data_IF_876815465990
#
_entry.id   IF_876815465990
#
_cell.length_a   1.000
_cell.length_b   1.000
_cell.length_c   1.000
_cell.angle_alpha   90.00
_cell.angle_beta   90.00
_cell.angle_gamma   90.00
#
_symmetry.space_group_name_H-M   'P 1'
#
loop_
_entity.id
_entity.type
_entity.pdbx_description
1 polymer ?
#
# COMPACT_ATOMS: atom_id res chain seq x y z
N UNK A 1 2.93 26.16 2.89
CA UNK A 1 3.48 25.62 3.50
C UNK A 1 4.63 24.85 2.52
N UNK A 2 5.53 24.62 2.91
CA UNK A 2 6.79 23.81 2.43
C UNK A 2 7.15 22.50 3.54
N UNK A 3 7.00 21.27 2.85
CA UNK A 3 7.20 20.20 3.94
C UNK A 3 7.20 18.88 3.10
N UNK A 4 8.29 18.01 3.61
CA UNK A 4 8.07 17.03 3.70
C UNK A 4 6.63 15.96 3.70
N UNK A 5 6.16 15.71 3.13
CA UNK A 5 4.48 14.84 3.07
C UNK A 5 4.63 14.35 1.56
N UNK A 6 4.24 12.89 1.92
CA UNK A 6 3.42 12.32 0.71
C UNK A 6 1.87 12.56 0.21
N UNK A 7 1.27 13.15 0.67
CA UNK A 7 -0.28 13.59 0.80
C UNK A 7 -0.07 15.16 0.47
N UNK A 8 0.59 15.68 -0.41
CA UNK A 8 0.26 16.77 -0.51
C UNK A 8 -0.99 17.95 -0.47
N UNK A 9 -2.13 17.02 -1.17
CA UNK A 9 -3.71 17.04 -1.13
C UNK A 9 -4.36 17.64 -0.07
N UNK A 10 -4.11 15.89 0.45
CA UNK A 10 -4.85 15.79 2.10
C UNK A 10 -4.34 16.24 2.70
N UNK A 11 -2.85 17.20 2.83
CA UNK A 11 -2.50 17.74 4.36
C UNK A 11 -3.03 19.84 4.20
N UNK A 12 -3.31 20.07 2.79
CA UNK A 12 -3.98 21.23 2.03
C UNK A 12 -5.36 20.74 2.85
N UNK A 13 -6.48 19.95 2.75
CA UNK A 13 -7.28 19.96 3.50
C UNK A 13 -7.63 19.88 4.51
N UNK A 14 -6.82 19.00 5.39
CA UNK A 14 -6.26 18.90 7.02
C UNK A 14 -6.13 20.22 7.36
N UNK A 15 -5.16 21.61 6.89
CA UNK A 15 -4.92 22.59 7.17
C UNK A 15 -6.33 23.19 7.39
N UNK A 16 -7.45 22.85 6.02
CA UNK A 16 -8.80 23.66 5.87
C UNK A 16 -9.37 23.66 6.77
N UNK A 17 -9.35 22.35 7.25
CA UNK A 17 -10.40 21.46 8.41
C UNK A 17 -9.71 21.89 9.68
N UNK A 18 -8.25 21.99 10.06
CA UNK A 18 -7.90 22.23 11.56
C UNK A 18 -7.97 24.16 11.98
N UNK A 19 -8.66 24.86 11.04
CA UNK A 19 -8.01 26.18 10.90
C UNK A 19 -8.99 27.06 10.53
N UNK A 20 -9.79 26.57 9.89
CA UNK A 20 -11.28 26.88 8.73
C UNK A 20 -10.38 28.41 8.17
N UNK A 21 -9.34 27.98 7.48
CA UNK A 21 -8.40 28.87 6.22
C UNK A 21 -9.31 28.23 4.62
N UNK A 22 -10.31 28.92 3.99
CA UNK A 22 -10.30 28.83 2.58
C UNK A 22 -9.33 28.12 2.08
N UNK A 23 -9.57 27.10 1.65
CA UNK A 23 -8.31 26.30 0.37
C UNK A 23 -7.39 27.13 -0.52
N UNK A 24 -8.57 27.81 -1.15
CA UNK A 24 -7.81 29.28 -2.06
C UNK A 24 -6.77 29.84 -1.36
N UNK A 25 -6.59 30.23 0.03
CA UNK A 25 -5.49 30.74 0.63
C UNK A 25 -4.78 29.50 1.10
N UNK A 26 -4.65 28.60 0.84
CA UNK A 26 -3.78 27.38 1.36
C UNK A 26 -3.20 26.78 0.11
N UNK A 27 -1.83 27.20 0.18
CA UNK A 27 -1.17 25.99 -0.65
C UNK A 27 0.22 25.35 0.19
N UNK A 28 0.21 23.83 -0.45
CA UNK A 28 1.24 22.58 -0.30
C UNK A 28 2.36 22.50 -1.49
N UNK A 29 3.98 22.89 -0.73
CA UNK A 29 4.59 22.05 -1.76
C UNK A 29 5.27 21.27 -0.96
N UNK A 30 5.00 19.85 -1.88
CA UNK A 30 6.06 18.58 -1.28
C UNK A 30 7.03 18.57 -1.99
N UNK A 31 8.14 18.86 -0.72
CA UNK A 31 9.60 18.68 -1.03
C UNK A 31 9.87 17.32 -0.97
N UNK A 32 11.25 16.66 -1.74
CA UNK A 32 11.73 15.70 -1.58
C UNK A 32 11.59 15.34 0.32
N UNK A 33 11.20 14.25 0.90
CA UNK A 33 11.03 13.70 1.94
C UNK A 33 12.43 12.51 2.18
N UNK A 34 12.98 12.25 1.40
CA UNK A 34 14.19 11.07 1.49
C UNK A 34 13.92 9.88 1.73
N UNK A 35 12.78 10.01 2.23
CA UNK A 35 11.89 8.49 2.36
C UNK A 35 10.95 8.83 3.39
N UNK A 36 9.69 7.91 3.24
CA UNK A 36 8.52 8.17 4.21
C UNK A 36 8.07 6.77 4.50
N UNK A 37 7.70 6.06 4.11
CA UNK A 37 7.15 4.79 4.04
C UNK A 37 5.83 4.65 4.96
N UNK A 38 5.13 5.36 4.92
CA UNK A 38 3.68 5.88 6.08
C UNK A 38 3.94 6.94 6.77
N UNK A 39 5.39 7.14 7.25
CA UNK A 39 5.46 8.46 8.37
C UNK A 39 5.03 9.98 7.89
N UNK A 40 5.24 10.29 7.13
CA UNK A 40 5.14 11.25 6.09
C UNK A 40 3.63 12.18 6.10
N UNK A 41 2.96 10.68 5.98
CA UNK A 41 1.56 10.80 5.77
C UNK A 41 0.76 11.44 7.15
N UNK A 42 0.18 12.80 6.62
CA UNK A 42 -0.42 13.26 7.79
C UNK A 42 0.20 13.63 9.58
N UNK A 43 0.91 14.59 9.74
CA UNK A 43 1.72 14.63 11.33
C UNK A 43 1.45 16.20 12.08
N UNK A 44 1.47 15.63 13.23
CA UNK A 44 1.03 16.68 14.23
C UNK A 44 2.08 17.92 14.33
N UNK A 45 3.54 18.26 13.88
CA UNK A 45 4.25 18.91 13.14
C UNK A 45 3.85 19.80 11.96
N UNK A 46 3.18 19.25 11.13
CA UNK A 46 2.46 19.91 10.53
C UNK A 46 1.69 21.19 10.71
N UNK A 47 0.79 21.12 11.99
CA UNK A 47 -0.86 22.07 11.98
C UNK A 47 0.35 22.73 12.78
N UNK A 48 1.14 22.10 14.08
CA UNK A 48 1.85 22.80 14.50
C UNK A 48 3.06 24.04 14.35
N UNK A 49 3.37 23.91 12.73
CA UNK A 49 3.99 24.90 11.87
C UNK A 49 2.95 25.79 11.89
N UNK A 50 2.06 25.71 11.12
CA UNK A 50 0.81 26.08 10.47
C UNK A 50 0.67 27.65 12.12
N UNK A 51 0.29 26.42 13.21
CA UNK A 51 0.12 27.55 14.50
C UNK A 51 1.15 28.32 14.63
N UNK A 52 1.85 28.24 15.02
CA UNK A 52 3.36 28.43 15.24
C UNK A 52 3.68 30.18 14.37
N UNK A 53 3.13 29.82 12.62
CA UNK A 53 3.24 30.75 11.37
C UNK A 53 2.38 31.92 11.82
N UNK A 54 1.30 31.55 12.37
CA UNK A 54 0.26 32.20 12.60
C UNK A 54 0.36 33.45 13.77
N UNK A 55 0.85 32.52 14.79
CA UNK A 55 0.88 33.33 16.25
C UNK A 55 2.28 34.34 15.69
N UNK A 56 3.23 33.93 15.35
CA UNK A 56 4.47 35.03 15.27
C UNK A 56 3.88 36.20 14.05
N UNK A 57 2.99 35.71 13.16
CA UNK A 57 2.84 36.89 12.37
C UNK A 57 4.18 36.57 11.09
N UNK A 58 4.99 35.69 11.21
CA UNK A 58 6.11 35.72 9.89
C UNK A 58 6.37 34.30 9.73
N UNK A 59 7.09 33.72 8.53
CA UNK A 59 7.79 32.72 8.37
C UNK A 59 8.42 31.58 9.37
N UNK A 60 8.32 30.40 9.80
CA UNK A 60 8.49 29.78 10.66
C UNK A 60 8.85 28.61 9.71
N UNK A 61 9.66 27.80 10.66
CA UNK A 61 10.87 26.49 9.83
C UNK A 61 10.73 25.93 11.23
N UNK A 62 10.43 24.18 11.43
CA UNK A 62 10.51 23.41 11.85
C UNK A 62 11.42 22.55 11.30
N UNK A 63 12.40 21.88 11.96
CA UNK A 63 13.23 20.79 11.65
C UNK A 63 13.68 20.07 13.06
N UNK A 64 13.33 18.56 13.14
CA UNK A 64 13.38 17.58 14.07
C UNK A 64 14.56 17.23 14.33
N UNK A 65 15.27 17.06 14.90
CA UNK A 65 16.22 15.86 15.16
C UNK A 65 15.71 14.87 15.47
N UNK A 66 16.98 13.31 15.53
CA UNK A 66 16.55 12.33 15.84
C UNK A 66 16.32 12.00 16.68
N UNK A 67 16.46 12.84 17.67
CA UNK A 67 15.35 12.47 19.30
C UNK A 67 14.23 13.06 19.39
N UNK A 68 13.87 14.30 18.62
CA UNK A 68 12.66 14.67 18.46
C UNK A 68 11.91 13.50 17.83
N UNK A 69 12.80 13.25 16.34
CA UNK A 69 11.77 12.27 15.56
C UNK A 69 11.68 11.45 16.23
N UNK A 70 12.21 10.33 16.76
CA UNK A 70 11.70 9.07 17.94
C UNK A 70 10.71 9.33 18.95
N UNK A 71 10.54 10.54 19.16
CA UNK A 71 9.89 11.10 20.66
C UNK A 71 8.06 11.53 20.19
N UNK A 72 8.39 11.90 19.10
CA UNK A 72 6.92 12.81 18.49
C UNK A 72 6.63 11.96 17.02
N UNK A 73 7.42 11.75 16.15
CA UNK A 73 6.49 10.82 15.09
C UNK A 73 6.18 9.91 14.85
N UNK A 74 5.15 9.44 14.19
CA UNK A 74 4.18 8.23 14.26
C UNK A 74 5.24 6.85 14.04
N UNK A 75 5.11 5.86 15.07
CA UNK A 75 5.41 4.91 14.87
C UNK A 75 4.58 3.51 14.42
N UNK A 76 5.56 2.47 14.36
CA UNK A 76 4.80 1.41 13.70
C UNK A 76 4.01 0.66 15.12
N UNK A 77 2.95 0.70 15.24
CA UNK A 77 2.19 -0.52 16.29
C UNK A 77 2.57 -1.66 17.40
N UNK A 78 2.43 -1.51 18.31
CA UNK A 78 3.35 -2.71 18.69
C UNK A 78 1.98 -3.72 18.68
N UNK A 79 1.99 -4.82 19.06
CA UNK A 79 1.24 -5.70 18.42
C UNK A 79 1.22 -7.16 19.32
N UNK A 80 0.36 -7.14 19.76
CA UNK A 80 0.56 -9.05 20.56
C UNK A 80 -0.80 -9.78 19.71
N UNK A 81 -0.74 -10.89 19.20
CA UNK A 81 -1.41 -11.87 19.11
C UNK A 81 -1.60 -13.02 19.35
N UNK A 82 -2.90 -13.50 19.72
CA UNK A 82 -3.38 -14.88 20.31
C UNK A 82 -4.34 -15.76 19.21
N UNK A 83 -3.83 -17.17 19.33
CA UNK A 83 -4.80 -17.41 17.68
C UNK A 83 -4.46 -19.23 17.71
N UNK A 84 -5.58 -19.76 17.69
CA UNK A 84 -5.53 -21.23 17.31
C UNK A 84 -5.48 -21.21 15.65
N UNK A 85 -4.90 -22.53 15.15
CA UNK A 85 -5.22 -22.81 14.25
C UNK A 85 -5.20 -24.30 13.84
N UNK A 86 -6.43 -25.14 12.57
CA UNK A 86 -6.00 -26.17 12.78
C UNK A 86 -5.92 -26.62 11.43
N UNK A 87 -5.57 -28.18 11.24
CA UNK A 87 -5.18 -28.46 9.84
C UNK A 87 -6.01 -30.19 9.96
N UNK A 88 -6.49 -30.75 9.39
CA UNK A 88 -6.19 -32.32 9.10
C UNK A 88 -5.32 -32.61 8.87
N UNK A 89 -5.25 -34.46 9.79
CA UNK A 89 -3.64 -35.18 9.52
C UNK A 89 -3.58 -35.11 8.16
N UNK A 90 -3.74 -34.71 7.19
CA UNK A 90 -3.21 -34.49 5.48
C UNK A 90 -2.98 -33.27 5.83
N UNK A 91 -2.82 -32.37 6.45
CA UNK A 91 -2.48 -31.13 6.28
C UNK A 91 -3.07 -30.27 5.80
N UNK A 92 -4.52 -30.18 5.40
CA UNK A 92 -5.78 -29.36 4.98
C UNK A 92 -6.04 -28.42 6.16
N UNK A 93 -5.82 -27.17 6.06
CA UNK A 93 -6.26 -26.26 6.62
C UNK A 93 -8.04 -26.49 7.10
N UNK A 94 -8.02 -26.54 8.63
CA UNK A 94 -9.67 -25.93 8.66
C UNK A 94 -10.38 -24.87 9.17
N UNK A 95 -9.46 -24.43 10.09
CA UNK A 95 -10.26 -23.29 10.70
C UNK A 95 -9.10 -22.20 11.32
N UNK A 96 -8.81 -20.84 11.71
CA UNK A 96 -8.88 -19.92 12.30
C UNK A 96 -8.88 -19.06 12.88
N UNK A 97 -8.82 -18.76 14.36
CA UNK A 97 -9.08 -17.71 15.17
C UNK A 97 -7.95 -17.04 15.40
N UNK A 98 -8.14 -15.97 15.65
CA UNK A 98 -7.14 -14.61 16.20
C UNK A 98 -8.00 -13.34 16.78
N UNK A 99 -6.92 -13.45 17.78
CA UNK A 99 -7.30 -12.44 18.89
C UNK A 99 -6.15 -11.45 18.72
N UNK A 100 -5.94 -10.35 17.72
CA UNK A 100 -5.30 -9.83 17.73
C UNK A 100 -5.17 -8.12 18.36
N UNK A 101 -4.22 -7.68 19.37
CA UNK A 101 -4.14 -5.98 20.21
C UNK A 101 -3.55 -5.50 19.03
N UNK A 102 -3.53 -4.16 19.17
CA UNK A 102 -2.65 -3.31 18.36
C UNK A 102 -2.88 -2.03 19.50
N UNK A 103 -1.34 -1.50 19.96
CA UNK A 103 -1.17 -0.54 20.57
C UNK A 103 -1.09 0.89 19.69
N UNK A 104 -2.21 1.73 19.83
CA UNK A 104 -1.99 3.29 18.99
C UNK A 104 -1.63 4.20 19.59
N UNK A 105 -0.96 3.84 20.79
CA UNK A 105 -0.62 4.83 21.28
C UNK A 105 -1.47 5.78 21.75
N UNK A 106 -1.16 7.23 22.06
CA UNK A 106 -1.41 8.67 22.43
C UNK A 106 -2.53 8.99 21.49
N UNK A 107 -3.47 9.30 21.58
CA UNK A 107 -4.45 10.00 20.01
C UNK A 107 -4.58 9.06 19.37
N UNK A 108 -5.20 7.56 19.35
CA UNK A 108 -5.99 6.48 18.58
C UNK A 108 -6.01 7.08 16.73
N UNK A 109 -5.06 6.61 16.24
CA UNK A 109 -4.96 6.45 14.53
C UNK A 109 -6.06 5.59 14.25
N UNK A 110 -6.84 5.59 13.81
CA UNK A 110 -7.87 4.63 13.54
C UNK A 110 -7.39 4.28 12.06
N UNK A 111 -6.31 2.97 12.02
CA UNK A 111 -5.65 2.31 10.97
C UNK A 111 -6.32 1.04 11.04
N UNK A 112 -7.39 0.94 9.78
CA UNK A 112 -7.81 -0.35 9.76
C UNK A 112 -6.26 -1.85 8.78
N UNK A 113 -5.82 -2.10 10.28
CA UNK A 113 -4.75 -2.48 10.42
C UNK A 113 -4.67 -4.20 10.19
N UNK A 114 -4.10 -4.91 9.00
CA UNK A 114 -3.95 -6.26 9.19
C UNK A 114 -5.15 -7.12 8.30
N UNK A 115 -5.78 -6.68 8.17
CA UNK A 115 -7.32 -7.48 7.19
C UNK A 115 -7.03 -8.83 6.32
N UNK A 116 -5.53 -8.16 5.35
CA UNK A 116 -5.02 -9.49 4.36
C UNK A 116 -4.26 -9.96 4.58
N UNK A 117 -3.61 -10.58 5.85
CA UNK A 117 -3.04 -11.38 6.02
C UNK A 117 -3.10 -12.77 5.85
N UNK A 118 -4.59 -12.94 5.89
CA UNK A 118 -5.29 -13.99 6.05
C UNK A 118 -5.51 -14.85 4.60
N UNK A 119 -5.83 -14.12 3.73
CA UNK A 119 -5.91 -13.85 2.52
C UNK A 119 -5.08 -14.92 1.27
N UNK A 120 -4.05 -14.77 1.93
CA UNK A 120 -2.73 -16.01 1.58
C UNK A 120 -2.98 -17.08 1.28
N UNK A 121 -3.99 -17.07 2.44
CA UNK A 121 -4.53 -18.87 2.70
C UNK A 121 -5.51 -19.60 2.23
N UNK A 122 -6.14 -20.88 2.10
CA UNK A 122 -7.15 -21.07 1.14
C UNK A 122 -8.21 -20.75 1.81
N UNK A 123 -9.67 -20.61 0.92
CA UNK A 123 -11.02 -19.98 2.05
C UNK A 123 -10.37 -21.38 3.28
N UNK A 124 -10.64 -20.78 4.43
CA UNK A 124 -10.95 -21.18 5.54
C UNK A 124 -12.34 -21.27 5.76
N UNK A 125 -12.91 -22.56 6.03
CA UNK A 125 -14.40 -22.80 6.19
C UNK A 125 -14.94 -21.86 7.39
N UNK A 126 -13.75 -21.90 8.38
CA UNK A 126 -14.00 -21.42 10.03
C UNK A 126 -13.17 -20.24 10.43
N UNK A 127 -13.08 -19.13 9.71
CA UNK A 127 -12.44 -17.92 10.24
C UNK A 127 -12.90 -17.06 11.26
N UNK A 128 -12.45 -16.30 12.66
CA UNK A 128 -12.63 -15.78 13.61
C UNK A 128 -11.49 -14.72 13.23
N UNK A 129 -11.64 -13.90 13.08
CA UNK A 129 -10.22 -12.80 13.51
C UNK A 129 -10.75 -11.36 14.35
N UNK A 130 -10.19 -11.17 15.10
CA UNK A 130 -10.75 -10.29 15.77
C UNK A 130 -9.83 -9.38 16.72
N UNK A 131 -9.42 -7.79 15.71
CA UNK A 131 -9.03 -6.88 15.65
C UNK A 131 -9.08 -5.94 16.90
N UNK A 132 -8.52 -5.38 17.77
CA UNK A 132 -8.50 -4.33 19.07
C UNK A 132 -7.73 -3.45 18.95
N UNK A 133 -7.76 -2.20 18.52
CA UNK A 133 -6.88 -1.38 19.08
C UNK A 133 -7.22 -0.49 20.25
N UNK A 134 -6.14 -0.09 21.21
CA UNK A 134 -5.68 0.11 22.34
C UNK A 134 -5.30 1.49 22.47
N UNK A 135 -5.71 2.05 23.16
CA UNK A 135 -4.58 4.06 23.03
C UNK A 135 -3.81 3.45 24.54
N UNK A 136 -2.81 4.06 24.49
CA UNK A 136 -1.42 4.08 25.60
C UNK A 136 -1.28 5.42 25.43
N UNK A 137 -0.10 5.66 27.06
CA UNK A 137 0.15 6.88 26.96
C UNK A 137 1.90 6.94 26.24
N UNK A 138 2.01 6.06 25.23
CA UNK A 138 3.30 6.00 24.10
C UNK A 138 3.19 6.75 22.76
N UNK A 139 4.05 6.92 22.37
CA UNK A 139 4.27 7.92 20.73
C UNK A 139 3.09 7.12 20.34
N UNK A 140 2.36 8.20 19.52
CA UNK A 140 1.17 7.69 18.64
C UNK A 140 1.76 6.76 17.60
N UNK A 141 0.84 5.41 17.18
CA UNK A 141 1.00 4.76 15.94
C UNK A 141 0.83 5.33 15.03
N UNK A 142 0.89 4.52 13.55
CA UNK A 142 0.42 5.14 12.94
C UNK A 142 0.78 3.88 11.04
N UNK A 143 0.44 4.75 10.26
CA UNK A 143 1.20 3.97 8.84
C UNK A 143 2.05 3.68 8.47
N UNK A 144 2.96 2.79 8.90
CA UNK A 144 3.84 1.83 8.44
C UNK A 144 4.26 1.28 7.33
N UNK A 145 5.07 0.99 6.42
CA UNK A 145 4.75 0.36 5.13
C UNK A 145 4.41 -1.43 5.96
N UNK A 146 3.07 -1.59 4.79
CA UNK A 146 2.45 -3.28 5.29
C UNK A 146 2.16 -2.81 6.25
N UNK A 147 0.97 -2.09 6.68
CA UNK A 147 0.50 -1.38 8.22
C UNK A 147 -0.77 -2.56 8.39
N UNK A 148 0.27 -3.41 9.74
CA UNK A 148 -0.47 -4.02 10.48
C UNK A 148 0.03 -5.74 9.88
N UNK A 149 -0.39 -5.55 8.14
CA UNK A 149 -0.41 -6.52 7.52
C UNK A 149 0.81 -7.96 8.12
N UNK A 150 1.98 -7.08 8.07
CA UNK A 150 3.16 -7.71 8.13
C UNK A 150 3.35 -8.21 9.79
N UNK A 151 2.51 -7.83 10.56
CA UNK A 151 2.40 -7.99 12.04
C UNK A 151 1.82 -9.67 12.28
N UNK A 152 0.48 -9.45 11.60
CA UNK A 152 -0.60 -10.56 12.01
C UNK A 152 -0.01 -11.65 11.00
N UNK A 153 0.88 -11.35 9.92
CA UNK A 153 1.48 -12.17 9.38
C UNK A 153 2.07 -13.08 10.02
N UNK A 154 2.78 -12.58 10.66
CA UNK A 154 3.74 -13.47 11.66
C UNK A 154 3.06 -14.25 12.49
N UNK A 155 2.37 -13.91 12.70
CA UNK A 155 1.14 -14.74 13.50
C UNK A 155 0.91 -15.75 13.47
N UNK A 156 0.30 -15.78 11.90
CA UNK A 156 -0.30 -17.02 11.22
C UNK A 156 0.74 -17.53 11.13
N UNK A 157 1.98 -17.07 10.05
CA UNK A 157 2.72 -18.11 9.44
C UNK A 157 3.42 -18.78 10.47
N UNK A 158 3.53 -18.46 11.94
CA UNK A 158 3.86 -19.26 13.01
C UNK A 158 3.21 -20.32 13.78
N UNK A 159 1.86 -20.07 13.38
CA UNK A 159 0.62 -21.26 13.42
C UNK A 159 0.82 -22.13 12.60
N UNK A 160 1.08 -21.80 10.90
CA UNK A 160 1.40 -22.73 9.81
C UNK A 160 2.67 -23.36 10.08
N UNK A 161 3.23 -22.90 10.27
CA UNK A 161 4.63 -23.61 10.95
C UNK A 161 4.54 -24.77 11.74
N UNK A 162 4.06 -24.67 13.20
CA UNK A 162 3.77 -25.23 14.17
C UNK A 162 2.81 -26.59 13.85
N UNK A 163 1.61 -26.46 12.77
CA UNK A 163 0.53 -27.21 12.24
C UNK A 163 1.79 -28.17 11.59
N UNK A 164 2.37 -27.66 10.55
CA UNK A 164 3.18 -28.31 9.90
C UNK A 164 4.13 -29.29 10.32
N UNK A 165 4.81 -28.91 11.42
CA UNK A 165 5.81 -29.57 12.52
C UNK A 165 4.97 -30.37 13.44
N UNK A 166 3.79 -30.19 13.14
CA UNK A 166 2.82 -31.47 14.19
C UNK A 166 2.31 -32.74 13.26
N UNK A 167 2.24 -32.22 11.96
CA UNK A 167 1.79 -33.70 11.27
C UNK A 167 2.49 -33.83 10.36
N UNK A 168 4.25 -33.73 10.46
CA UNK A 168 5.44 -34.24 9.81
C UNK A 168 5.55 -33.92 8.53
N UNK A 169 4.90 -32.11 8.33
CA UNK A 169 5.32 -32.11 6.79
C UNK A 169 6.42 -30.69 6.84
N UNK A 170 6.97 -31.11 5.56
CA UNK A 170 8.01 -29.50 5.64
C UNK A 170 7.31 -28.16 5.49
N UNK A 171 7.87 -27.04 5.81
CA UNK A 171 7.14 -25.91 5.85
C UNK A 171 6.86 -25.64 4.27
N UNK A 172 7.33 -25.60 3.01
CA UNK A 172 7.22 -25.28 1.84
C UNK A 172 6.43 -26.00 1.11
N UNK A 173 6.29 -27.23 1.50
CA UNK A 173 4.73 -28.40 1.23
C UNK A 173 3.72 -27.79 1.74
N UNK A 174 3.93 -27.47 3.14
CA UNK A 174 2.34 -27.11 3.72
C UNK A 174 1.92 -25.76 3.69
N UNK A 175 2.65 -24.74 2.59
CA UNK A 175 2.39 -23.42 2.08
C UNK A 175 1.82 -23.95 0.64
N UNK A 176 2.76 -24.80 -0.14
CA UNK A 176 2.11 -25.27 -1.36
C UNK A 176 0.58 -26.19 -1.44
N UNK A 177 0.27 -26.54 -0.19
CA UNK A 177 -0.83 -26.89 0.18
C UNK A 177 -2.09 -26.12 0.00
N UNK A 178 -1.89 -25.37 1.27
CA UNK A 178 -2.43 -24.44 1.44
C UNK A 178 -2.62 -23.15 1.43
N UNK A 179 -1.73 -22.39 0.41
CA UNK A 179 -1.78 -20.95 0.04
C UNK A 179 -2.41 -21.00 -0.76
N UNK A 180 -3.18 -19.16 -1.59
CA UNK A 180 -4.15 -19.56 -2.75
C UNK A 180 -3.95 -19.72 -4.23
N UNK A 181 -4.21 -20.00 -5.14
CA UNK A 181 -3.40 -19.88 -6.76
C UNK A 181 -4.34 -18.97 -7.11
N UNK A 182 -3.92 -18.55 -8.73
CA UNK A 182 -5.01 -17.61 -9.47
C UNK A 182 -5.92 -18.75 -10.05
N UNK A 183 -7.45 -17.95 -9.56
CA UNK A 183 -8.43 -18.39 -9.87
C UNK A 183 -9.67 -19.13 -8.81
N UNK A 184 -8.77 -19.35 -7.74
CA UNK A 184 -9.05 -19.74 -5.84
C UNK A 184 -10.29 -18.29 -5.75
N UNK A 185 -11.25 -18.93 -5.00
CA UNK A 185 -11.70 -17.78 -4.63
C UNK A 185 -11.15 -16.94 -3.73
N UNK A 186 -11.25 -15.47 -2.83
CA UNK A 186 -10.85 -15.22 -2.19
C UNK A 186 -12.17 -14.72 -1.51
N UNK A 187 -11.66 -14.89 0.34
CA UNK A 187 -12.77 -14.26 1.45
C UNK A 187 -12.23 -12.75 1.78
N UNK A 188 -12.74 -12.37 0.84
CA UNK A 188 -13.09 -10.61 0.72
C UNK A 188 -13.37 -10.08 2.40
N UNK A 189 -13.52 -10.08 3.37
CA UNK A 189 -14.02 -9.65 5.01
C UNK A 189 -14.56 -7.96 3.89
N UNK A 190 -15.64 -8.01 3.95
CA UNK A 190 -15.87 -6.67 3.88
C UNK A 190 -17.00 -6.91 2.21
N UNK A 191 -16.85 -8.02 1.57
CA UNK A 191 -17.82 -8.19 0.20
C UNK A 191 -19.18 -8.89 0.94
N UNK A 192 -18.44 -9.94 1.86
CA UNK A 192 -19.48 -11.09 2.15
C UNK A 192 -20.65 -10.25 3.13
N UNK A 193 -20.64 -8.58 3.37
CA UNK A 193 -21.64 -7.74 4.56
C UNK A 193 -22.00 -6.66 4.03
N UNK A 194 -21.62 -6.83 2.21
CA UNK A 194 -22.16 -5.50 1.65
C UNK A 194 -24.09 -5.79 1.07
N UNK A 195 -24.58 -5.08 1.11
CA UNK A 195 -25.94 -4.96 1.15
C UNK A 195 -26.29 -6.21 -0.32
N UNK A 196 -27.27 -7.05 -0.30
CA UNK A 196 -27.43 -8.08 -1.64
C UNK A 196 -27.58 -6.84 -2.67
N UNK A 197 -27.10 -7.18 -3.78
CA UNK A 197 -26.81 -6.34 -5.00
C UNK A 197 -25.63 -5.37 -5.12
N UNK A 198 -24.87 -4.98 -3.95
CA UNK A 198 -23.59 -4.31 -4.03
C UNK A 198 -22.91 -5.21 -4.90
N UNK A 199 -22.35 -6.40 -5.01
CA UNK A 199 -21.06 -6.76 -6.10
C UNK A 199 -21.73 -6.26 -7.31
N UNK A 200 -23.30 -6.40 -7.83
CA UNK A 200 -23.90 -6.71 -8.52
C UNK A 200 -23.87 -4.91 -9.47
N UNK A 201 -23.71 -3.96 -8.53
CA UNK A 201 -24.44 -2.45 -8.81
C UNK A 201 -22.59 -2.15 -8.60
N UNK A 202 -21.69 -3.04 -7.73
CA UNK A 202 -20.20 -2.52 -8.26
C UNK A 202 -19.78 -3.09 -10.07
N UNK A 203 -19.98 -4.00 -10.23
CA UNK A 203 -19.88 -4.65 -11.67
C UNK A 203 -20.52 -3.83 -12.76
N UNK A 204 -21.64 -3.33 -12.28
CA UNK A 204 -22.50 -2.58 -13.29
C UNK A 204 -22.08 -1.37 -13.48
N UNK A 205 -20.72 -1.02 -12.60
CA UNK A 205 -20.28 0.31 -12.60
C UNK A 205 -19.19 0.39 -13.42
N UNK A 206 -18.41 -0.91 -13.69
CA UNK A 206 -17.51 -1.20 -15.03
C UNK A 206 -17.82 -0.74 -16.09
N UNK A 207 -17.23 0.59 -16.81
CA UNK A 207 -17.27 0.72 -18.18
C UNK A 207 -17.38 -0.74 -19.26
N UNK A 208 -18.27 -0.69 -19.50
CA UNK A 208 -18.73 -2.19 -20.47
C UNK A 208 -17.33 -2.64 -21.51
N UNK A 209 -16.55 -1.39 -21.74
CA UNK A 209 -14.89 -1.67 -22.49
C UNK A 209 -14.21 -2.50 -21.74
N UNK A 210 -14.54 -2.23 -20.02
CA UNK A 210 -13.35 -2.81 -19.32
C UNK A 210 -13.83 -4.46 -18.63
N UNK A 211 -14.94 -4.83 -19.13
CA UNK A 211 -15.44 -5.84 -18.59
C UNK A 211 -15.16 -7.21 -18.71
N UNK A 212 -14.90 -6.98 -19.60
CA UNK A 212 -13.94 -8.48 -19.96
C UNK A 212 -12.36 -8.40 -19.52
N UNK A 213 -11.85 -7.45 -19.12
CA UNK A 213 -10.42 -7.76 -18.61
C UNK A 213 -10.80 -6.89 -17.13
N UNK A 214 -11.59 -6.56 -16.66
CA UNK A 214 -11.98 -6.50 -15.31
C UNK A 214 -11.75 -8.52 -14.62
N UNK A 215 -10.83 -8.61 -13.92
CA UNK A 215 -10.93 -10.02 -13.29
C UNK A 215 -11.93 -9.93 -12.10
N UNK A 216 -12.68 -11.78 -12.12
CA UNK A 216 -14.17 -11.59 -11.02
C UNK A 216 -13.63 -11.02 -9.66
N UNK A 217 -14.06 -9.99 -8.94
CA UNK A 217 -13.52 -9.46 -7.93
C UNK A 217 -13.37 -10.41 -6.38
N UNK A 218 -14.19 -11.43 -6.48
CA UNK A 218 -14.27 -12.99 -5.87
C UNK A 218 -12.97 -13.66 -6.27
N UNK A 219 -12.13 -13.72 -7.30
CA UNK A 219 -12.00 -14.58 -7.31
C UNK A 219 -10.05 -13.76 -7.79
N UNK A 220 -8.95 -14.76 -7.06
CA UNK A 220 -7.69 -13.71 -7.58
C UNK A 220 -7.43 -14.16 -8.68
N UNK A 221 -6.96 -13.44 -9.62
CA UNK A 221 -7.15 -13.00 -11.40
C UNK A 221 -5.68 -13.46 -11.36
N UNK A 222 -4.79 -13.18 -10.60
CA UNK A 222 -3.13 -13.91 -11.01
C UNK A 222 -3.03 -13.95 -9.59
N UNK A 223 -1.93 -15.44 -9.39
CA UNK A 223 -1.20 -15.49 -7.80
C UNK A 223 -0.06 -16.24 -8.58
N UNK A 224 0.96 -15.79 -8.59
CA UNK A 224 2.19 -16.47 -8.30
C UNK A 224 2.83 -17.10 -7.13
N UNK A 225 2.30 -16.63 -6.30
CA UNK A 225 2.73 -17.63 -4.67
C UNK A 225 3.34 -18.77 -5.34
N UNK A 226 2.50 -19.63 -5.39
CA UNK A 226 3.25 -21.05 -5.68
C UNK A 226 4.27 -20.96 -6.47
N UNK A 227 4.64 -20.30 -7.72
CA UNK A 227 5.70 -20.57 -8.52
C UNK A 227 6.98 -19.49 -7.67
N UNK A 228 6.38 -18.93 -7.10
CA UNK A 228 7.48 -17.68 -6.67
C UNK A 228 8.33 -18.78 -5.29
N UNK A 229 7.39 -19.74 -4.27
CA UNK A 229 7.92 -20.59 -3.63
C UNK A 229 8.66 -21.69 -4.15
N UNK A 230 8.16 -21.97 -5.26
CA UNK A 230 9.04 -23.23 -5.89
C UNK A 230 10.47 -22.50 -6.47
N UNK A 231 10.40 -21.70 -6.99
CA UNK A 231 11.75 -21.01 -7.71
C UNK A 231 12.50 -20.80 -6.44
N UNK A 232 12.28 -19.58 -5.74
CA UNK A 232 12.74 -19.42 -4.54
C UNK A 232 13.50 -20.87 -3.73
N UNK A 233 12.54 -21.66 -3.33
CA UNK A 233 13.26 -22.78 -3.19
C UNK A 233 14.20 -23.76 -3.66
N UNK A 234 13.72 -23.70 -5.07
CA UNK A 234 15.13 -24.03 -6.01
C UNK A 234 16.59 -23.26 -5.52
N UNK A 235 16.44 -22.03 -6.10
CA UNK A 235 17.32 -20.61 -6.09
C UNK A 235 17.94 -21.16 -4.84
N UNK A 236 17.59 -21.11 -3.99
CA UNK A 236 17.83 -21.14 -2.34
C UNK A 236 18.90 -22.62 -2.18
N UNK A 237 18.20 -23.95 -2.94
CA UNK A 237 18.63 -24.68 -2.50
C UNK A 237 18.14 -25.23 -1.45
N UNK A 238 17.00 -24.86 -1.12
CA UNK A 238 16.15 -25.72 0.38
C UNK A 238 16.17 -26.46 0.73
N UNK A 239 15.57 -27.68 -0.54
CA UNK A 239 15.96 -28.92 -0.60
C UNK A 239 17.20 -29.85 0.48
N UNK A 240 18.00 -29.37 -0.02
CA UNK A 240 19.42 -29.21 0.58
C UNK A 240 19.76 -29.30 1.53
N UNK A 241 19.15 -27.93 2.15
CA UNK A 241 19.03 -27.62 3.38
C UNK A 241 18.13 -27.72 4.62
N UNK A 242 16.94 -28.45 4.13
CA UNK A 242 16.12 -28.53 4.84
C UNK A 242 16.47 -29.96 5.82
N UNK A 243 16.84 -30.06 6.93
CA UNK A 243 17.54 -30.84 7.37
C UNK A 243 16.03 -31.68 8.67
N UNK A 244 14.54 -31.03 8.62
CA UNK A 244 13.77 -31.07 9.42
C UNK A 244 13.30 -30.19 10.48
N UNK A 245 12.36 -29.97 11.60
CA UNK A 245 12.46 -29.33 12.02
C UNK A 245 13.28 -29.50 13.50
N UNK A 246 13.45 -27.97 13.99
CA UNK A 246 14.46 -27.94 14.97
C UNK A 246 16.08 -28.23 14.38
N UNK A 247 16.29 -28.36 13.50
CA UNK A 247 17.59 -29.21 12.66
C UNK A 247 18.43 -28.31 12.06
N UNK A 248 19.21 -27.66 12.35
CA UNK A 248 20.28 -27.00 11.49
C UNK A 248 20.96 -27.52 10.73
N UNK A 249 21.35 -27.31 8.88
CA UNK A 249 22.08 -27.60 7.86
C UNK A 249 23.75 -27.74 8.15
N UNK A 250 23.74 -27.08 9.03
CA UNK A 250 25.37 -26.73 9.51
C UNK A 250 25.58 -25.80 10.93
N UNK A 251 26.49 -26.79 11.53
CA UNK A 251 26.84 -26.32 12.92
C UNK A 251 27.95 -25.70 12.46
N UNK A 252 28.85 -24.25 12.68
CA UNK A 252 30.04 -24.14 12.79
C UNK A 252 30.72 -23.37 14.12
N UNK A 253 31.04 -24.12 15.43
CA UNK A 253 31.38 -24.12 16.80
C UNK A 253 30.26 -23.73 17.41
N UNK A 254 29.84 -22.11 17.70
CA UNK A 254 28.50 -22.26 18.29
C UNK A 254 27.46 -21.05 17.26
N UNK A 255 27.57 -21.26 15.99
CA UNK A 255 27.24 -21.07 14.82
C UNK A 255 25.60 -21.91 14.33
N UNK A 256 24.93 -21.96 14.71
CA UNK A 256 23.60 -22.72 13.82
C UNK A 256 22.87 -22.10 12.97
N UNK A 257 23.50 -23.17 11.47
CA UNK A 257 22.47 -22.37 10.54
C UNK A 257 21.47 -23.53 10.05
N UNK A 258 20.11 -22.68 10.01
CA UNK A 258 18.86 -23.37 9.88
C UNK A 258 18.32 -22.18 8.59
N UNK A 259 17.19 -22.94 7.88
CA UNK A 259 16.45 -22.76 6.84
C UNK A 259 14.50 -22.62 7.05
N UNK A 260 14.27 -21.66 7.12
CA UNK A 260 12.76 -21.53 7.11
C UNK A 260 12.13 -20.94 5.72
N UNK A 261 10.80 -20.63 5.32
CA UNK A 261 10.53 -20.29 4.53
C UNK A 261 8.75 -19.84 5.22
N UNK A 262 8.51 -18.39 4.41
CA UNK A 262 7.50 -17.37 5.42
C UNK A 262 6.56 -16.78 4.15
N UNK A 263 5.57 -16.49 3.82
CA UNK A 263 4.81 -15.63 3.20
C UNK A 263 4.39 -14.46 3.36
N UNK A 264 3.80 -13.67 2.95
CA UNK A 264 3.12 -12.46 3.43
C UNK A 264 2.27 -11.68 2.38
N UNK A 265 1.21 -10.83 2.71
CA UNK A 265 0.49 -9.90 1.67
C UNK A 265 0.14 -8.91 2.40
N UNK A 266 -0.13 -8.10 1.19
CA UNK A 266 -0.46 -6.98 1.87
C UNK A 266 -1.13 -5.92 0.64
N UNK A 267 -2.66 -5.64 1.25
CA UNK A 267 -3.53 -4.63 0.14
C UNK A 267 -2.85 -3.45 -0.10
N UNK A 268 -3.36 -3.23 -1.26
CA UNK A 268 -2.60 -2.22 -2.37
C UNK A 268 -3.67 -1.72 -3.29
N UNK A 269 -3.52 -0.08 -3.46
CA UNK A 269 -3.82 0.50 -4.83
C UNK A 269 -5.27 0.90 -4.49
N UNK A 270 -6.26 0.54 -3.95
CA UNK A 270 -7.55 0.27 -3.98
C UNK A 270 -8.65 1.04 -3.06
N UNK A 271 -8.10 0.65 -2.23
CA UNK A 271 -9.00 1.05 -0.35
C UNK A 271 -9.27 2.25 -0.02
N UNK A 272 -8.49 3.33 -0.77
CA UNK A 272 -9.26 4.94 -0.33
C UNK A 272 -10.04 5.51 -1.26
N UNK A 273 -11.22 5.92 -0.96
CA UNK A 273 -12.13 6.99 -1.36
C UNK A 273 -11.97 7.71 -2.16
N UNK A 274 -12.32 8.57 -3.02
CA UNK A 274 -12.06 9.93 -3.94
C UNK A 274 -11.35 9.93 -5.13
N UNK A 275 -11.14 10.70 -6.04
CA UNK A 275 -10.66 10.91 -7.01
C UNK A 275 -9.32 11.23 -7.06
N UNK A 276 -8.58 10.64 -8.67
CA UNK A 276 -6.99 11.06 -8.21
C UNK A 276 -7.07 11.58 -10.05
N UNK A 277 -6.37 12.72 -10.14
CA UNK A 277 -6.63 13.71 -11.44
C UNK A 277 -4.97 13.70 -11.80
N UNK A 278 -4.50 13.75 -13.18
CA UNK A 278 -3.39 14.56 -13.70
C UNK A 278 -4.02 15.19 -14.70
N UNK A 279 -3.23 16.05 -15.40
CA UNK A 279 -3.14 17.28 -16.23
C UNK A 279 -2.57 17.00 -17.15
N UNK A 280 -2.57 16.95 -18.32
CA UNK A 280 -1.06 17.08 -19.69
C UNK A 280 -1.44 18.57 -20.31
N UNK A 281 -0.66 19.16 -20.69
CA UNK A 281 -0.47 20.38 -21.13
C UNK A 281 0.58 19.82 -22.67
N UNK A 282 0.35 20.05 -23.61
CA UNK A 282 0.87 20.19 -25.01
C UNK A 282 1.40 21.28 -25.48
N UNK A 283 2.73 21.66 -25.40
CA UNK A 283 3.24 22.86 -25.87
C UNK A 283 3.66 23.40 -27.50
N UNK A 284 3.64 24.50 -28.09
CA UNK A 284 3.80 24.52 -29.57
C UNK A 284 4.92 24.16 -29.82
N UNK A 285 6.20 24.16 -28.92
CA UNK A 285 7.63 23.30 -29.26
C UNK A 285 7.56 22.07 -29.65
N UNK A 286 5.79 21.22 -29.27
CA UNK A 286 5.82 19.84 -29.24
C UNK A 286 6.31 19.24 -28.06
N UNK A 287 6.82 19.58 -26.60
CA UNK A 287 7.06 19.38 -25.65
C UNK A 287 5.49 19.18 -25.01
N UNK A 288 6.06 18.23 -23.36
CA UNK A 288 4.81 18.17 -23.53
C UNK A 288 4.99 18.49 -21.47
N UNK A 289 3.96 18.68 -20.40
CA UNK A 289 4.09 18.48 -19.20
C UNK A 289 3.36 18.18 -18.19
N UNK A 290 3.28 17.41 -18.07
CA UNK A 290 2.10 16.88 -16.99
C UNK A 290 2.33 17.12 -15.37
N UNK A 291 1.05 17.04 -15.19
CA UNK A 291 0.58 18.08 -13.95
C UNK A 291 0.14 16.86 -12.86
N UNK A 292 0.68 16.03 -11.82
CA UNK A 292 0.21 15.08 -10.75
C UNK A 292 0.72 15.51 -8.94
N UNK A 293 -0.35 14.92 -8.68
CA UNK A 293 0.18 14.96 -7.23
C UNK A 293 0.52 13.99 -6.43
N UNK A 294 1.76 13.55 -6.75
CA UNK A 294 2.84 12.60 -6.09
C UNK A 294 3.67 13.15 -4.98
N UNK A 295 3.73 11.82 -4.37
CA UNK A 295 4.54 12.18 -3.34
C UNK A 295 6.32 11.87 -3.57
N UNK A 296 7.18 12.99 -3.50
CA UNK A 296 9.11 12.21 -4.08
C UNK A 296 9.34 11.89 -2.59
N UNK A 297 9.38 10.51 -2.38
CA UNK A 297 9.73 9.90 -1.85
C UNK A 297 11.14 9.21 -2.04
N UNK A 298 11.84 9.53 -3.04
CA UNK A 298 12.83 8.02 -3.98
C UNK A 298 12.34 7.30 -4.41
N UNK A 299 11.27 7.21 -4.10
CA UNK A 299 10.69 5.72 -5.02
C UNK A 299 10.48 6.15 -6.84
N UNK A 300 10.74 7.24 -7.63
CA UNK A 300 11.45 7.76 -8.94
C UNK A 300 10.27 7.93 -9.61
N UNK A 301 8.56 8.31 -9.01
CA UNK A 301 7.57 8.99 -9.26
C UNK A 301 7.43 9.56 -10.43
N UNK A 302 8.09 10.31 -10.51
CA UNK A 302 8.27 11.70 -11.19
C UNK A 302 8.46 10.85 -13.05
N UNK A 303 9.74 10.18 -12.66
CA UNK A 303 10.68 9.47 -13.87
C UNK A 303 9.37 8.29 -14.65
N UNK A 304 8.57 7.68 -13.25
CA UNK A 304 7.45 6.51 -13.96
C UNK A 304 6.46 6.85 -14.37
N UNK A 305 5.66 8.11 -14.13
CA UNK A 305 4.83 8.91 -14.46
C UNK A 305 5.35 9.78 -15.66
N UNK A 306 6.11 10.12 -16.09
CA UNK A 306 6.71 10.72 -17.49
C UNK A 306 6.79 9.42 -18.23
N UNK A 307 7.30 8.57 -17.91
CA UNK A 307 7.23 7.47 -18.88
C UNK A 307 5.80 6.77 -19.38
N UNK A 308 4.93 6.83 -18.24
CA UNK A 308 3.09 6.29 -18.87
C UNK A 308 3.31 8.20 -19.34
N UNK A 309 3.03 8.94 -19.49
CA UNK A 309 2.69 10.04 -19.68
C UNK A 309 3.41 9.91 -21.77
N UNK A 310 4.49 9.68 -21.38
CA UNK A 310 5.31 9.80 -22.78
C UNK A 310 4.90 8.83 -23.85
N UNK A 311 4.32 7.37 -23.59
CA UNK A 311 3.92 5.97 -23.65
C UNK A 311 2.36 6.24 -24.68
N UNK A 312 1.53 7.18 -23.63
CA UNK A 312 0.46 7.52 -24.15
C UNK A 312 0.62 8.47 -24.87
N UNK A 313 1.73 9.14 -24.88
CA UNK A 313 1.31 10.41 -25.75
C UNK A 313 1.42 10.21 -27.18
N UNK A 314 2.68 9.11 -27.17
CA UNK A 314 3.23 8.55 -28.26
C UNK A 314 4.54 10.08 -28.58
N UNK A 315 5.29 10.17 -27.57
CA UNK A 315 6.45 11.21 -27.39
C UNK A 315 7.53 10.49 -27.00
N UNK A 316 8.77 10.61 -27.33
CA UNK A 316 10.03 11.27 -26.64
C UNK A 316 10.21 11.06 -25.25
N UNK A 317 10.56 10.36 -24.25
CA UNK A 317 10.92 10.57 -22.93
C UNK A 317 11.25 11.67 -22.41
N UNK A 318 11.90 12.61 -23.53
CA UNK A 318 12.54 13.78 -22.94
C UNK A 318 12.33 14.82 -23.24
N UNK A 319 10.88 14.70 -24.04
CA UNK A 319 9.70 15.53 -24.36
C UNK A 319 8.90 16.39 -23.28
N UNK A 320 8.55 14.96 -22.11
CA UNK A 320 7.89 15.26 -21.21
C UNK A 320 8.12 15.16 -20.18
N UNK A 321 8.04 17.09 -19.30
CA UNK A 321 8.03 17.12 -17.90
C UNK A 321 7.29 16.90 -16.70
N UNK A 322 7.57 16.50 -15.99
CA UNK A 322 6.60 16.26 -14.57
C UNK A 322 6.18 17.26 -13.81
N UNK A 323 5.70 18.02 -13.51
CA UNK A 323 5.41 18.57 -12.17
C UNK A 323 4.07 17.99 -11.32
N UNK A 324 5.43 17.76 -9.91
CA UNK A 324 4.60 17.18 -9.02
C UNK A 324 4.84 17.95 -7.68
N UNK A 325 3.62 17.90 -6.32
CA UNK A 325 3.47 18.29 -5.39
C UNK A 325 3.17 19.58 -4.97
N UNK A 326 3.15 20.38 -5.96
CA UNK A 326 2.24 21.90 -5.88
C UNK A 326 0.85 21.44 -5.81
N UNK A 327 -0.04 22.23 -4.50
CA UNK A 327 -1.24 21.88 -4.26
C UNK A 327 -1.60 23.68 -5.61
N UNK A 328 -1.01 24.14 -6.33
CA UNK A 328 -1.76 25.26 -6.84
C UNK A 328 -1.51 24.90 -8.12
N UNK A 329 -0.22 24.50 -8.52
CA UNK A 329 -0.34 23.56 -9.97
C UNK A 329 -0.66 22.19 -10.49
N UNK A 330 -0.77 21.21 -9.41
CA UNK A 330 -0.97 19.68 -9.72
C UNK A 330 -3.05 19.71 -8.98
N UNK A 331 -3.33 18.69 -10.02
CA UNK A 331 -4.95 18.63 -9.48
C UNK A 331 -4.68 17.52 -8.32
N UNK A 332 -5.95 17.69 -7.54
CA UNK A 332 -6.09 16.70 -6.21
C UNK A 332 -5.74 15.19 -6.78
N UNK A 333 -5.25 15.00 -5.59
CA UNK A 333 -5.02 12.95 -5.78
C UNK A 333 -4.48 12.90 -4.29
N UNK A 334 -4.99 11.33 -3.70
CA UNK A 334 -4.47 11.06 -2.16
C UNK A 334 -3.06 11.09 -2.28
N UNK A 335 -1.69 11.46 -3.13
CA UNK A 335 -0.23 11.12 -3.67
C UNK A 335 0.17 9.51 -3.02
N UNK A 336 0.98 9.72 -2.73
CA UNK A 336 1.56 8.48 -2.59
C UNK A 336 1.98 7.62 -1.46
N UNK A 337 0.73 6.59 -1.28
CA UNK A 337 0.46 6.11 -0.17
C UNK A 337 -0.31 4.37 -0.90
N UNK A 338 -0.54 3.64 0.25
CA UNK A 338 -1.06 2.27 -0.38
C UNK A 338 -0.39 1.45 -1.61
N UNK A 339 0.77 1.70 -2.07
CA UNK A 339 1.44 1.61 -3.30
C UNK A 339 0.15 2.14 -4.37
N UNK A 340 -0.05 2.91 -4.30
CA UNK A 340 -1.22 3.27 -5.13
C UNK A 340 -0.54 4.19 -6.42
N UNK A 341 0.23 4.63 -6.08
CA UNK A 341 0.79 5.70 -7.46
C UNK A 341 1.09 5.28 -8.92
N UNK A 342 1.34 4.26 -9.14
CA UNK A 342 1.11 3.67 -10.82
C UNK A 342 -0.24 3.23 -10.80
N UNK A 343 -0.77 2.58 -9.57
CA UNK A 343 -2.20 1.97 -10.35
C UNK A 343 -3.22 3.06 -10.29
N UNK A 344 -2.95 4.49 -9.37
CA UNK A 344 -4.22 5.20 -9.46
C UNK A 344 -3.68 6.30 -10.48
N UNK A 345 -2.53 6.92 -9.79
CA UNK A 345 -1.92 8.26 -10.66
C UNK A 345 -1.71 8.03 -11.63
N UNK A 346 -0.93 6.74 -11.96
CA UNK A 346 -0.10 6.42 -13.76
C UNK A 346 -1.79 6.03 -14.77
N UNK A 347 -2.81 5.71 -14.01
CA UNK A 347 -3.81 5.53 -14.75
C UNK A 347 -3.97 6.82 -15.39
N UNK A 348 -4.96 7.55 -13.96
CA UNK A 348 -5.43 9.16 -14.53
C UNK A 348 -4.25 9.94 -15.82
N UNK A 349 -2.52 9.68 -14.92
CA UNK A 349 -1.99 10.22 -16.02
C UNK A 349 -2.14 9.53 -17.48
N UNK A 350 -2.43 8.28 -17.66
CA UNK A 350 -2.28 7.21 -19.24
C UNK A 350 -3.48 8.15 -19.39
N UNK A 351 -4.78 8.14 -18.88
CA UNK A 351 -6.07 8.70 -19.68
C UNK A 351 -5.86 10.13 -19.90
N UNK A 352 -5.20 10.90 -19.46
CA UNK A 352 -5.28 12.38 -19.52
C UNK A 352 -4.04 12.77 -20.54
N UNK A 353 -3.42 11.68 -20.75
CA UNK A 353 -2.12 11.67 -21.98
C UNK A 353 -2.82 11.28 -23.02
N UNK A 354 -3.89 10.21 -22.98
CA UNK A 354 -4.73 9.26 -24.23
C UNK A 354 -6.03 10.96 -25.03
N UNK A 355 -6.04 11.30 -23.87
CA UNK A 355 -7.09 12.65 -24.10
C UNK A 355 -6.27 13.74 -25.08
N UNK A 356 -5.49 13.98 -24.42
CA UNK A 356 -4.81 15.18 -25.07
C UNK A 356 -3.82 15.10 -26.53
N UNK A 357 -3.74 13.33 -26.57
CA UNK A 357 -3.53 12.88 -27.99
C UNK A 357 -4.06 12.83 -28.73
N UNK A 358 -5.56 12.54 -28.50
CA UNK A 358 -6.52 12.59 -29.41
C UNK A 358 -7.36 13.79 -29.31
N UNK A 359 -7.18 14.52 -28.78
CA UNK A 359 -7.38 16.11 -29.89
C UNK A 359 -6.17 16.83 -30.02
N UNK A 360 -4.62 16.28 -29.86
CA UNK A 360 -4.29 16.72 -31.33
C UNK A 360 -4.06 16.28 -32.21
N UNK A 361 -4.81 15.25 -32.30
CA UNK A 361 -4.77 14.42 -33.80
C UNK A 361 -5.70 14.91 -34.34
N UNK A 362 -7.27 15.57 -33.51
CA UNK A 362 -8.11 15.58 -34.17
C UNK A 362 -7.89 17.25 -34.88
N UNK A 363 -7.37 17.93 -33.90
CA UNK A 363 -7.03 19.12 -34.73
C UNK A 363 -6.11 19.39 -35.83
N UNK A 364 -5.22 18.29 -35.94
CA UNK A 364 -3.98 18.00 -37.45
C UNK A 364 -5.20 17.32 -38.43
N UNK A 365 -6.00 16.91 -38.10
CA UNK A 365 -6.88 16.56 -39.37
C UNK A 365 -7.70 17.71 -39.91
N UNK A 366 -8.09 18.71 -38.78
CA UNK A 366 -8.59 19.88 -39.26
C UNK A 366 -8.11 20.78 -40.58
N UNK A 367 -6.83 20.35 -40.66
CA UNK A 367 -5.90 21.38 -41.60
C UNK A 367 -5.20 20.32 -42.70
N UNK A 368 -5.66 19.30 -43.01
CA UNK A 368 -5.61 18.37 -43.99
C UNK A 368 -6.76 18.13 -44.94
#
# INVERSE_FOLDING_TARGET
>A
LWSSTQTPSELKDGIHEAFDIPQSKIKVVGLPSGSSFGQWWSNNFHMLTVCLARKAGRPVKIELDNEECMSTVKRRHLERSVGRMGCTDDGDLTFLEVDHVIDNGAYGFKDDVGFTAHDMWHPIDHANITIRGINTNKVTAGCMRGVGDCTISVAIERMADQLAEKVGMDPLKFRLKNQVKSGDAIAREGLADLPQGSVEAYLASIPESLRDAWPDPLRLSSGSTHELLRRGAKQFNFKKKWNGWGRPYKIDGSKHRAVGVGTGAHTCGVEFEGPTSALVRIHRDGSAKLYCSVGRQGQGSETTQAQVAAEALGFPLEMVEVETGDTDACPWSHGSIASNTMYRTGWATYEAAKDARRQLLELSLIHI
#
